data_IF_067221942288
#
_entry.id   IF_067221942288
#
_cell.length_a   1.000
_cell.length_b   1.000
_cell.length_c   1.000
_cell.angle_alpha   90.00
_cell.angle_beta   90.00
_cell.angle_gamma   90.00
#
_symmetry.space_group_name_H-M   'P 1'
#
loop_
_entity.id
_entity.type
_entity.pdbx_description
1 polymer ?
#
# COMPACT_ATOMS: atom_id res chain seq x y z
N UNK A 1 49.06 -40.47 6.52
CA UNK A 1 47.87 -39.86 7.31
C UNK A 1 47.63 -38.59 7.11
N UNK A 2 48.96 -37.66 7.42
CA UNK A 2 48.43 -36.36 7.21
C UNK A 2 47.59 -35.83 6.08
N UNK A 3 48.98 -36.50 4.68
CA UNK A 3 47.83 -35.49 3.23
C UNK A 3 46.55 -35.84 3.38
N UNK A 4 46.26 -36.62 3.10
CA UNK A 4 44.99 -37.23 2.88
C UNK A 4 43.89 -36.44 3.90
N UNK A 5 44.06 -36.26 5.07
CA UNK A 5 42.80 -35.73 5.83
C UNK A 5 42.90 -34.68 5.35
N UNK A 6 44.26 -33.73 5.08
CA UNK A 6 44.15 -32.23 4.68
C UNK A 6 43.64 -31.87 3.30
N UNK A 7 43.54 -32.97 2.42
CA UNK A 7 42.70 -32.93 1.09
C UNK A 7 41.29 -33.22 1.53
N UNK A 8 40.85 -33.94 2.43
CA UNK A 8 39.40 -34.18 3.04
C UNK A 8 38.46 -33.00 3.22
N UNK A 9 39.70 -31.97 4.21
CA UNK A 9 38.91 -30.98 4.76
C UNK A 9 39.16 -30.15 3.43
N UNK A 10 39.84 -29.96 2.68
CA UNK A 10 39.65 -29.10 1.63
C UNK A 10 38.85 -29.49 0.89
N UNK A 11 38.69 -30.02 0.27
CA UNK A 11 37.20 -30.76 0.08
C UNK A 11 35.91 -30.43 0.18
N UNK A 12 35.96 -30.84 1.28
CA UNK A 12 34.89 -30.08 2.17
C UNK A 12 34.37 -28.82 2.08
N UNK A 13 35.62 -28.03 2.70
CA UNK A 13 35.38 -26.73 2.33
C UNK A 13 34.80 -26.35 0.89
N UNK A 14 35.38 -26.58 -0.09
CA UNK A 14 35.15 -26.69 -1.46
C UNK A 14 33.95 -26.78 -1.98
N UNK A 15 33.24 -28.13 -1.43
CA UNK A 15 31.61 -28.52 -1.72
C UNK A 15 30.81 -27.46 -0.56
N UNK A 16 31.02 -26.90 0.91
CA UNK A 16 30.64 -26.13 1.31
C UNK A 16 30.33 -24.67 1.13
N UNK A 17 31.55 -24.27 0.30
CA UNK A 17 31.75 -23.45 -0.47
C UNK A 17 30.62 -23.04 -1.67
N UNK A 18 30.41 -24.19 -2.51
CA UNK A 18 29.62 -24.26 -3.12
C UNK A 18 28.03 -23.75 -3.11
N UNK A 19 27.92 -24.68 -2.26
CA UNK A 19 26.62 -25.22 -1.56
C UNK A 19 25.84 -23.68 -1.16
N UNK A 20 27.01 -23.07 -0.60
CA UNK A 20 26.63 -21.54 0.08
C UNK A 20 25.77 -20.29 -0.81
N UNK A 21 27.23 -20.55 -2.05
CA UNK A 21 27.26 -19.79 -3.41
C UNK A 21 25.64 -20.11 -3.96
N UNK A 22 25.47 -21.10 -4.02
CA UNK A 22 24.20 -21.94 -4.87
C UNK A 22 23.23 -21.61 -4.28
N UNK A 23 23.24 -21.24 -2.36
CA UNK A 23 21.89 -20.79 -1.93
C UNK A 23 21.92 -18.73 -1.73
N UNK A 24 22.73 -18.60 -1.86
CA UNK A 24 22.67 -17.13 -2.12
C UNK A 24 21.93 -16.58 -3.80
N UNK A 25 22.40 -17.38 -4.77
CA UNK A 25 21.84 -17.06 -5.74
C UNK A 25 20.54 -17.27 -5.97
N UNK A 26 20.42 -18.70 -5.18
CA UNK A 26 18.90 -19.18 -5.39
C UNK A 26 18.19 -17.77 -4.26
N UNK A 27 18.41 -17.32 -3.72
CA UNK A 27 17.81 -16.98 -2.77
C UNK A 27 17.36 -15.21 -3.39
N UNK A 28 18.83 -14.86 -4.36
CA UNK A 28 18.60 -13.54 -4.91
C UNK A 28 17.28 -13.95 -6.63
N UNK A 29 17.66 -14.56 -6.98
CA UNK A 29 16.81 -15.20 -7.88
C UNK A 29 15.12 -14.93 -7.59
N UNK A 30 14.87 -15.75 -5.92
CA UNK A 30 14.02 -15.75 -5.68
C UNK A 30 13.24 -14.67 -5.18
N UNK A 31 14.20 -13.79 -4.41
CA UNK A 31 13.98 -12.26 -4.19
C UNK A 31 12.87 -11.13 -5.35
N UNK A 32 14.02 -11.48 -6.47
CA UNK A 32 13.39 -10.98 -7.59
C UNK A 32 12.17 -11.34 -8.17
N UNK A 33 11.80 -12.94 -7.93
CA UNK A 33 10.58 -13.39 -8.58
C UNK A 33 9.05 -12.70 -7.56
N UNK A 34 9.76 -12.72 -6.41
CA UNK A 34 8.47 -12.41 -4.92
C UNK A 34 8.30 -11.12 -5.14
N UNK A 35 9.55 -10.14 -5.62
CA UNK A 35 9.04 -8.93 -5.51
C UNK A 35 8.69 -8.08 -6.70
N UNK A 36 9.26 -8.74 -7.96
CA UNK A 36 8.19 -8.59 -9.02
C UNK A 36 6.28 -8.81 -8.92
N UNK A 37 6.31 -10.40 -8.21
CA UNK A 37 4.85 -10.42 -8.35
C UNK A 37 4.65 -10.23 -7.25
N UNK A 38 4.87 -9.94 -6.25
CA UNK A 38 4.07 -8.74 -5.43
C UNK A 38 3.91 -7.33 -5.98
N UNK A 39 4.38 -6.34 -6.58
CA UNK A 39 4.52 -5.55 -7.14
C UNK A 39 3.30 -5.27 -8.59
N UNK A 40 3.47 -6.55 -9.48
CA UNK A 40 2.02 -6.77 -10.49
C UNK A 40 0.96 -7.01 -9.62
N UNK A 41 1.16 -7.61 -8.68
CA UNK A 41 -0.28 -7.99 -7.94
C UNK A 41 -1.21 -6.90 -7.10
N UNK A 42 -0.12 -6.11 -6.74
CA UNK A 42 -0.10 -4.42 -6.69
C UNK A 42 -0.88 -3.63 -7.20
N UNK A 43 -0.01 -3.85 -8.31
CA UNK A 43 -0.48 -2.86 -9.81
C UNK A 43 -2.03 -3.08 -10.70
N UNK A 44 -1.90 -4.45 -10.42
CA UNK A 44 -3.55 -4.96 -11.31
C UNK A 44 -4.33 -4.84 -10.21
N UNK A 45 -4.22 -4.88 -8.87
CA UNK A 45 -5.05 -4.55 -7.64
C UNK A 45 -5.09 -2.84 -6.97
N UNK A 46 -4.48 -2.23 -7.96
CA UNK A 46 -4.50 -0.80 -7.40
C UNK A 46 -5.36 0.04 -8.71
N UNK A 47 -5.19 -0.83 -9.78
CA UNK A 47 -5.55 -0.39 -10.91
C UNK A 47 -7.32 -0.14 -11.27
N UNK A 48 -7.84 -1.26 -10.29
CA UNK A 48 -9.05 -1.49 -9.33
C UNK A 48 -9.56 -0.16 -8.21
N UNK A 49 -8.51 -0.21 -7.62
CA UNK A 49 -8.43 1.55 -6.33
C UNK A 49 -7.80 2.32 -7.05
N UNK A 50 -7.67 2.50 -8.29
CA UNK A 50 -6.50 3.65 -8.64
C UNK A 50 -5.17 3.66 -7.76
N UNK A 51 -4.23 4.39 -9.35
CA UNK A 51 -3.07 5.02 -9.18
C UNK A 51 -2.63 6.22 -8.52
N UNK A 52 -1.74 6.37 -7.65
CA UNK A 52 -1.14 7.91 -7.84
C UNK A 52 0.47 7.76 -8.02
N UNK A 53 0.90 9.01 -7.23
CA UNK A 53 2.29 8.40 -7.54
C UNK A 53 3.48 8.56 -6.14
N UNK A 54 2.46 8.35 -5.29
CA UNK A 54 2.86 7.47 -3.83
C UNK A 54 2.63 6.01 -4.49
N UNK A 55 1.51 5.59 -4.73
CA UNK A 55 1.86 3.99 -5.22
C UNK A 55 2.93 3.53 -6.28
N UNK A 56 3.29 4.50 -7.22
CA UNK A 56 4.39 4.61 -7.58
C UNK A 56 5.75 4.21 -7.24
N UNK A 57 5.97 5.24 -6.07
CA UNK A 57 7.08 5.28 -5.25
C UNK A 57 7.21 4.21 -4.27
N UNK A 58 6.30 3.72 -3.75
CA UNK A 58 5.84 2.87 -2.86
C UNK A 58 6.16 1.08 -3.78
N UNK A 59 5.34 1.49 -4.90
CA UNK A 59 6.15 -0.29 -5.15
C UNK A 59 7.52 -0.31 -6.02
N UNK A 60 8.33 0.64 -6.06
CA UNK A 60 9.98 0.95 -6.09
C UNK A 60 10.43 0.46 -4.80
N UNK A 61 9.87 1.46 -3.31
CA UNK A 61 10.39 1.16 -2.43
C UNK A 61 10.07 -0.62 -1.36
N UNK A 62 8.68 -0.88 -1.71
CA UNK A 62 8.21 -2.26 -1.37
C UNK A 62 9.38 -3.27 -2.26
N UNK A 63 9.28 -3.26 -3.67
CA UNK A 63 10.53 -4.33 -4.27
C UNK A 63 11.64 -4.81 -3.96
N UNK A 64 12.25 -3.31 -3.44
CA UNK A 64 13.68 -3.84 -2.66
C UNK A 64 13.74 -4.19 -1.17
N UNK A 65 12.36 -3.79 -0.71
CA UNK A 65 11.83 -4.52 0.91
C UNK A 65 12.08 -6.17 0.77
N UNK A 66 11.14 -6.57 -0.46
CA UNK A 66 10.66 -7.76 -0.25
C UNK A 66 11.78 -8.65 -0.85
N UNK A 67 13.21 -8.12 -1.85
CA UNK A 67 13.57 -8.51 -2.65
C UNK A 67 14.93 -8.75 -1.25
N UNK A 68 15.11 -7.82 -0.36
CA UNK A 68 15.97 -7.92 0.83
C UNK A 68 15.46 -9.08 1.51
N UNK A 69 14.07 -9.27 2.06
CA UNK A 69 14.11 -9.86 3.33
C UNK A 69 13.79 -11.11 2.52
N UNK A 70 13.75 -11.80 1.18
CA UNK A 70 14.29 -13.35 0.80
C UNK A 70 15.84 -13.29 0.60
N UNK A 71 16.31 -12.66 0.42
CA UNK A 71 18.05 -12.56 1.43
C UNK A 71 17.94 -13.07 2.72
N UNK A 72 17.59 -12.28 3.29
CA UNK A 72 17.16 -12.60 4.88
C UNK A 72 17.22 -14.03 5.41
N UNK A 73 15.78 -14.00 4.58
CA UNK A 73 15.18 -15.54 4.70
C UNK A 73 16.12 -16.77 4.26
N UNK A 74 16.39 -16.82 3.04
CA UNK A 74 16.78 -17.72 2.37
C UNK A 74 18.62 -17.67 2.28
N UNK A 75 18.87 -16.66 2.47
CA UNK A 75 20.80 -16.19 2.37
C UNK A 75 21.19 -16.31 4.32
N UNK A 76 20.92 -15.53 5.22
CA UNK A 76 21.24 -15.22 6.26
C UNK A 76 20.34 -16.49 7.32
N UNK A 77 19.13 -17.12 7.01
CA UNK A 77 18.18 -17.77 7.94
C UNK A 77 18.65 -19.07 6.98
N UNK A 78 19.31 -19.16 5.92
CA UNK A 78 19.39 -20.45 5.25
C UNK A 78 19.64 -21.97 5.83
N UNK A 79 20.35 -21.79 7.16
CA UNK A 79 20.88 -23.22 7.40
C UNK A 79 19.23 -23.93 7.57
N UNK A 80 18.67 -23.06 7.99
CA UNK A 80 16.81 -23.56 8.57
C UNK A 80 16.11 -23.51 7.32
N UNK A 81 16.17 -22.58 6.65
CA UNK A 81 15.13 -22.12 6.07
C UNK A 81 14.90 -23.37 4.21
N UNK A 82 16.36 -23.45 4.24
CA UNK A 82 16.62 -23.85 2.78
C UNK A 82 15.98 -25.25 2.51
N UNK A 83 15.77 -25.94 3.57
CA UNK A 83 15.61 -27.54 3.46
C UNK A 83 14.06 -27.54 3.90
N UNK A 84 13.40 -26.45 4.06
CA UNK A 84 12.16 -26.62 4.68
C UNK A 84 11.33 -27.07 3.13
N UNK A 85 10.19 -27.47 3.42
CA UNK A 85 9.09 -28.24 2.54
C UNK A 85 8.44 -27.41 1.97
N UNK A 86 8.67 -27.02 1.05
CA UNK A 86 7.48 -26.32 0.51
C UNK A 86 5.82 -25.74 0.73
N UNK A 87 5.62 -26.99 1.16
CA UNK A 87 4.19 -26.45 2.47
C UNK A 87 4.65 -25.65 3.50
N UNK A 88 5.60 -26.06 4.36
CA UNK A 88 5.83 -24.99 5.52
C UNK A 88 6.54 -24.19 4.85
N UNK A 89 6.95 -23.72 3.91
CA UNK A 89 7.31 -22.18 3.73
C UNK A 89 5.90 -21.40 3.52
N UNK A 90 4.75 -22.13 2.83
CA UNK A 90 3.72 -21.40 2.42
C UNK A 90 3.17 -20.95 3.66
N UNK A 91 3.27 -22.19 4.83
CA UNK A 91 2.24 -22.10 6.36
C UNK A 91 3.20 -20.74 7.36
N UNK A 92 4.68 -20.61 6.77
CA UNK A 92 5.72 -19.95 7.22
C UNK A 92 5.45 -18.38 6.66
N UNK A 93 4.55 -18.09 5.40
CA UNK A 93 5.00 -16.96 4.69
C UNK A 93 3.85 -16.09 5.36
N UNK A 94 2.95 -16.33 6.23
CA UNK A 94 1.49 -15.36 6.95
C UNK A 94 2.79 -15.17 8.12
N UNK A 95 2.96 -15.67 8.88
CA UNK A 95 3.75 -15.11 10.07
C UNK A 95 5.23 -14.25 10.03
N UNK A 96 6.14 -14.59 8.85
CA UNK A 96 7.18 -13.45 8.09
C UNK A 96 6.73 -12.98 7.41
N UNK A 97 5.70 -12.45 6.90
CA UNK A 97 4.97 -11.49 6.74
C UNK A 97 4.40 -10.71 7.04
N UNK A 98 3.92 -10.77 8.22
CA UNK A 98 3.31 -10.45 9.80
C UNK A 98 4.84 -9.45 10.37
N UNK A 99 5.83 -10.20 10.34
CA UNK A 99 6.88 -9.56 10.91
C UNK A 99 7.92 -8.87 9.86
N UNK A 100 7.85 -9.10 8.92
CA UNK A 100 8.95 -8.12 7.97
C UNK A 100 7.42 -7.03 7.76
N UNK A 101 6.44 -6.86 7.61
CA UNK A 101 5.60 -5.66 7.29
C UNK A 101 5.65 -5.02 9.00
N UNK A 102 5.74 -5.73 9.95
CA UNK A 102 5.92 -4.83 11.39
C UNK A 102 7.32 -4.66 11.58
N UNK A 103 8.57 -4.97 10.79
CA UNK A 103 9.58 -4.44 11.37
C UNK A 103 9.95 -2.87 10.24
N UNK A 104 9.28 -2.71 9.04
CA UNK A 104 9.54 -2.14 8.48
C UNK A 104 8.63 -0.57 8.83
N UNK A 105 7.29 -1.25 8.84
CA UNK A 105 6.16 -0.25 9.58
C UNK A 105 6.80 0.60 11.03
N UNK A 106 6.94 -0.42 11.69
CA UNK A 106 7.54 0.29 12.99
C UNK A 106 8.72 0.34 13.76
N UNK A 107 9.66 -0.82 12.67
CA UNK A 107 10.92 -0.54 12.86
C UNK A 107 12.14 0.76 11.95
N UNK A 108 11.52 0.17 10.75
CA UNK A 108 12.37 0.50 9.61
C UNK A 108 12.39 2.23 9.10
N UNK A 109 11.19 2.47 8.72
CA UNK A 109 10.77 3.75 8.70
C UNK A 109 10.46 4.88 9.30
N UNK A 110 10.49 4.62 11.05
CA UNK A 110 10.44 5.46 12.08
C UNK A 110 12.18 5.96 12.01
N UNK A 111 12.82 4.73 11.82
CA UNK A 111 14.55 5.17 12.16
C UNK A 111 15.36 5.44 11.19
N UNK A 112 14.98 5.20 10.07
CA UNK A 112 15.41 5.33 8.69
C UNK A 112 14.58 6.05 7.66
N UNK A 113 13.92 7.55 8.05
CA UNK A 113 13.21 7.76 6.95
C UNK A 113 13.72 8.00 5.47
N UNK A 114 13.15 7.07 4.73
CA UNK A 114 13.86 6.69 3.07
C UNK A 114 13.07 8.21 2.86
N UNK A 115 14.25 9.58 2.83
CA UNK A 115 14.35 10.47 2.47
C UNK A 115 12.94 11.49 1.88
N UNK A 116 11.75 11.15 2.82
CA UNK A 116 10.46 11.82 3.03
C UNK A 116 9.26 11.31 3.68
N UNK A 117 9.33 11.74 4.96
CA UNK A 117 8.56 11.57 5.85
C UNK A 117 7.23 11.35 5.80
N UNK A 118 6.62 12.11 4.65
CA UNK A 118 5.56 12.03 4.57
C UNK A 118 4.43 10.90 4.00
N UNK A 119 4.87 9.56 4.04
CA UNK A 119 4.06 8.72 3.35
C UNK A 119 3.94 7.31 4.49
N UNK A 120 4.30 7.69 5.89
CA UNK A 120 4.27 6.52 7.02
C UNK A 120 2.97 6.98 7.75
N UNK A 121 2.63 7.95 7.67
CA UNK A 121 1.45 8.54 8.39
C UNK A 121 0.07 8.43 7.43
N UNK A 122 0.35 7.90 6.23
CA UNK A 122 -0.73 8.18 4.84
C UNK A 122 -1.51 7.15 5.11
N UNK A 123 -1.28 5.81 5.29
CA UNK A 123 -1.15 4.22 4.67
C UNK A 123 -1.56 3.40 6.03
N UNK A 124 -2.99 2.84 5.61
CA UNK A 124 -3.50 1.71 6.55
C UNK A 124 -2.03 0.42 6.44
N UNK A 125 -1.71 -0.11 7.63
CA UNK A 125 -0.78 -0.90 7.88
C UNK A 125 -1.30 -2.56 6.96
N UNK A 126 -2.35 -2.49 6.70
CA UNK A 126 -2.47 -3.16 5.75
C UNK A 126 -2.43 -3.94 4.27
N UNK A 127 -1.68 -2.71 3.56
CA UNK A 127 -1.18 -2.60 2.79
C UNK A 127 -0.22 -3.27 2.65
N UNK A 128 0.67 -2.53 3.79
CA UNK A 128 1.58 -3.04 3.98
C UNK A 128 2.16 -4.72 3.87
N UNK A 129 0.98 -5.52 5.11
CA UNK A 129 0.83 -6.77 5.36
C UNK A 129 0.67 -7.53 3.94
N UNK A 130 0.05 -6.78 2.85
CA UNK A 130 -0.49 -7.51 1.87
C UNK A 130 0.57 -7.90 0.61
N UNK A 131 1.37 -6.69 0.54
CA UNK A 131 2.37 -6.67 0.01
C UNK A 131 4.13 -7.70 0.47
N UNK A 132 4.20 -8.03 1.67
CA UNK A 132 4.63 -8.91 2.27
C UNK A 132 3.98 -10.29 2.01
N UNK A 133 2.29 -10.20 2.11
CA UNK A 133 2.19 -11.57 2.02
C UNK A 133 2.29 -12.07 1.14
N UNK A 134 1.98 -10.94 -0.32
CA UNK A 134 1.82 -11.67 -1.58
C UNK A 134 3.26 -12.04 -2.13
N UNK A 135 4.47 -11.42 -1.37
CA UNK A 135 6.00 -11.77 -1.77
C UNK A 135 6.34 -13.08 -1.16
N UNK A 136 5.75 -12.91 0.27
CA UNK A 136 5.94 -14.52 0.78
C UNK A 136 5.37 -15.87 0.37
N UNK A 137 4.53 -15.06 -0.03
CA UNK A 137 3.61 -16.64 -0.71
C UNK A 137 4.34 -17.06 -2.25
N UNK A 138 5.35 -16.82 -2.61
CA UNK A 138 6.45 -17.29 -3.74
C UNK A 138 7.22 -18.19 -3.14
N UNK A 139 7.74 -18.01 -1.91
CA UNK A 139 9.41 -18.60 -1.40
C UNK A 139 8.89 -19.71 -1.05
N UNK A 140 7.87 -20.99 -1.19
CA UNK A 140 7.91 -22.21 -2.40
C UNK A 140 8.46 -22.79 -3.45
N UNK A 141 8.72 -21.52 -4.19
CA UNK A 141 9.37 -21.73 -5.14
C UNK A 141 10.74 -22.18 -4.99
N UNK A 142 11.15 -21.66 -3.78
CA UNK A 142 13.04 -21.98 -3.80
C UNK A 142 13.37 -23.28 -3.54
N UNK A 143 12.02 -24.15 -3.30
CA UNK A 143 12.24 -25.69 -3.63
C UNK A 143 13.12 -26.32 -4.92
N UNK A 144 12.03 -25.19 -6.28
CA UNK A 144 12.58 -25.41 -7.52
C UNK A 144 13.93 -24.31 -7.71
N UNK A 145 13.71 -22.86 -7.69
CA UNK A 145 14.69 -22.29 -8.11
C UNK A 145 16.34 -22.44 -7.61
N UNK A 146 16.18 -23.21 -6.68
CA UNK A 146 17.51 -23.68 -5.89
C UNK A 146 18.67 -24.44 -6.49
N UNK A 147 17.69 -24.95 -7.78
CA UNK A 147 18.69 -25.69 -8.70
C UNK A 147 18.86 -24.84 -10.07
N UNK A 148 19.87 -25.30 -10.60
CA UNK A 148 20.57 -24.92 -12.26
C UNK A 148 19.32 -24.96 -13.01
N UNK A 149 18.98 -24.51 -14.02
CA UNK A 149 18.19 -24.55 -15.14
C UNK A 149 18.17 -25.99 -15.59
N UNK A 150 17.32 -26.63 -15.91
CA UNK A 150 17.06 -27.87 -16.25
C UNK A 150 17.77 -29.31 -15.35
N UNK A 151 18.12 -28.81 -14.11
CA UNK A 151 18.78 -29.84 -12.96
C UNK A 151 17.70 -30.16 -12.42
N UNK A 152 16.96 -29.49 -12.27
CA UNK A 152 16.08 -29.46 -10.94
C UNK A 152 15.56 -31.25 -10.79
N UNK A 153 15.77 -32.00 -9.96
CA UNK A 153 15.53 -33.16 -9.45
C UNK A 153 13.95 -33.50 -9.49
N UNK A 154 13.57 -34.63 -10.18
CA UNK A 154 12.16 -35.01 -10.59
C UNK A 154 11.24 -35.17 -8.84
N UNK A 155 11.43 -34.42 -7.84
CA UNK A 155 10.75 -34.73 -5.92
C UNK A 155 9.81 -34.32 -6.24
N UNK A 156 8.98 -34.71 -5.08
CA UNK A 156 7.47 -34.55 -4.68
C UNK A 156 7.54 -32.71 -4.89
N UNK A 157 8.73 -31.91 -3.81
CA UNK A 157 8.84 -30.60 -3.66
C UNK A 157 9.25 -30.41 -5.03
N UNK A 158 9.72 -30.41 -6.07
CA UNK A 158 9.71 -29.70 -7.15
C UNK A 158 8.78 -29.53 -8.36
N UNK A 159 7.88 -30.67 -8.22
CA UNK A 159 6.46 -30.67 -8.66
C UNK A 159 4.94 -30.01 -7.74
N UNK A 160 5.27 -29.43 -6.13
CA UNK A 160 4.26 -28.86 -6.00
C UNK A 160 4.86 -27.30 -6.28
N UNK A 161 6.23 -26.87 -6.05
CA UNK A 161 7.08 -25.86 -6.85
C UNK A 161 6.44 -25.30 -7.36
N UNK A 162 6.23 -26.18 -8.70
CA UNK A 162 6.02 -25.86 -10.20
C UNK A 162 4.48 -26.00 -10.25
N UNK A 163 3.75 -26.42 -9.64
CA UNK A 163 2.33 -26.53 -9.77
C UNK A 163 1.57 -24.76 -8.90
N UNK A 164 2.60 -24.77 -7.60
CA UNK A 164 2.34 -23.16 -7.06
C UNK A 164 2.52 -21.86 -7.92
N UNK A 165 3.86 -21.97 -9.12
CA UNK A 165 4.32 -21.31 -10.05
C UNK A 165 2.77 -20.95 -10.61
N UNK A 166 2.83 -22.03 -11.47
CA UNK A 166 1.25 -22.21 -12.35
C UNK A 166 0.24 -21.47 -11.41
N UNK A 167 -0.24 -21.72 -10.30
CA UNK A 167 -1.25 -20.85 -9.64
C UNK A 167 -1.07 -19.57 -9.53
N UNK A 168 0.40 -18.79 -9.33
CA UNK A 168 0.45 -17.83 -9.23
C UNK A 168 0.95 -17.08 -10.55
N UNK A 169 0.82 -17.65 -11.47
CA UNK A 169 0.71 -17.00 -12.67
C UNK A 169 -0.86 -17.06 -13.26
N UNK A 170 -1.36 -18.41 -12.80
CA UNK A 170 -3.07 -18.21 -12.76
C UNK A 170 -3.73 -16.27 -12.16
N UNK A 171 -3.54 -16.44 -10.85
CA UNK A 171 -3.88 -15.27 -10.21
C UNK A 171 -3.56 -13.76 -10.92
N UNK A 172 -2.10 -13.92 -11.25
CA UNK A 172 -1.98 -12.94 -11.97
C UNK A 172 -2.73 -12.42 -13.35
N UNK A 173 -2.84 -13.51 -14.00
CA UNK A 173 -3.76 -13.80 -15.14
C UNK A 173 -5.50 -13.16 -15.22
N UNK A 174 -5.32 -13.74 -14.02
CA UNK A 174 -6.84 -12.94 -13.82
C UNK A 174 -7.12 -12.00 -13.26
N UNK A 175 -6.02 -11.37 -12.61
CA UNK A 175 -6.02 -9.61 -12.00
C UNK A 175 -6.07 -8.95 -13.74
N UNK A 176 -4.97 -9.63 -14.37
CA UNK A 176 -5.22 -8.93 -15.57
C UNK A 176 -6.12 -9.14 -16.40
N UNK A 177 -7.00 -10.20 -16.26
CA UNK A 177 -8.26 -10.29 -17.22
C UNK A 177 -8.99 -9.19 -17.17
N UNK A 178 -9.57 -9.01 -15.26
CA UNK A 178 -10.44 -8.20 -14.70
C UNK A 178 -9.46 -6.77 -15.06
N UNK A 179 -8.75 -6.46 -15.15
CA UNK A 179 -8.11 -5.04 -15.58
C UNK A 179 -8.80 -4.59 -16.96
N UNK A 180 -8.60 -5.70 -17.75
CA UNK A 180 -8.97 -5.85 -19.48
C UNK A 180 -10.39 -5.27 -19.67
N UNK A 181 -11.27 -6.32 -18.60
CA UNK A 181 -12.61 -5.95 -18.91
C UNK A 181 -13.44 -4.51 -18.23
N UNK A 182 -12.24 -4.57 -16.97
CA UNK A 182 -13.13 -2.89 -17.04
C UNK A 182 -12.32 -2.12 -17.73
N UNK A 183 -11.21 -2.37 -18.40
CA UNK A 183 -10.84 -0.96 -19.54
C UNK A 183 -11.54 -1.26 -20.32
N UNK A 184 -12.20 -2.41 -20.83
CA UNK A 184 -13.22 -2.22 -21.85
C UNK A 184 -14.75 -1.72 -21.39
N UNK A 185 -15.02 -1.30 -20.37
CA UNK A 185 -15.94 -0.63 -19.76
C UNK A 185 -17.25 -1.36 -19.04
N UNK A 186 -16.49 -2.83 -19.05
CA UNK A 186 -17.41 -3.83 -18.07
C UNK A 186 -16.89 -4.14 -16.54
N UNK A 187 -17.14 -3.06 -15.54
CA UNK A 187 -16.58 -3.32 -14.35
C UNK A 187 -17.30 -3.95 -13.33
N UNK A 188 -16.75 -4.62 -12.11
CA UNK A 188 -17.20 -5.73 -11.59
C UNK A 188 -18.63 -4.95 -11.10
N UNK A 189 -19.77 -6.25 -10.41
CA UNK A 189 -20.32 -5.36 -10.48
C UNK A 189 -20.86 -5.27 -8.61
N UNK A 190 -21.20 -4.14 -8.03
CA UNK A 190 -21.47 -4.05 -6.44
C UNK A 190 -21.81 -5.27 -6.22
N UNK A 191 -21.50 -5.41 -4.72
CA UNK A 191 -21.31 -6.24 -3.96
C UNK A 191 -21.88 -5.93 -2.53
N UNK A 192 -22.50 -4.42 -2.67
CA UNK A 192 -23.09 -3.54 -1.34
C UNK A 192 -24.55 -4.66 -1.38
N UNK A 193 -24.77 -4.06 0.30
CA UNK A 193 -26.20 -4.23 0.90
C UNK A 193 -26.78 -2.96 1.30
N UNK A 194 -26.33 -2.01 0.88
CA UNK A 194 -26.73 -0.91 1.28
C UNK A 194 -26.08 0.25 -0.06
N UNK A 195 -26.73 0.20 -1.07
CA UNK A 195 -26.63 0.81 -2.81
C UNK A 195 -26.70 2.20 -2.20
N UNK A 196 -27.68 2.73 -1.45
CA UNK A 196 -28.33 3.90 -1.14
C UNK A 196 -27.19 4.46 -0.27
N UNK A 197 -25.92 4.12 0.77
CA UNK A 197 -25.69 4.41 1.69
C UNK A 197 -24.22 4.98 0.94
N UNK A 198 -24.09 3.82 0.02
CA UNK A 198 -22.55 4.06 -1.25
C UNK A 198 -22.59 4.97 -2.13
N UNK A 199 -23.78 5.21 -2.37
CA UNK A 199 -23.63 6.19 -3.72
C UNK A 199 -24.41 7.61 -2.69
N UNK A 200 -24.73 7.89 -1.71
CA UNK A 200 -24.17 9.04 -0.56
C UNK A 200 -23.03 9.13 -0.44
N UNK A 201 -22.44 8.26 0.20
CA UNK A 201 -21.34 8.24 0.10
C UNK A 201 -19.78 8.63 -0.84
N UNK A 202 -20.23 8.22 -1.82
CA UNK A 202 -19.59 8.35 -2.99
C UNK A 202 -20.04 10.27 -3.73
N UNK A 203 -20.90 10.39 -3.68
CA UNK A 203 -21.83 11.92 -3.91
C UNK A 203 -20.93 12.90 -3.13
N UNK A 204 -21.00 12.57 -1.73
CA UNK A 204 -20.78 13.66 -0.82
C UNK A 204 -19.01 13.69 -0.58
N UNK A 205 -17.90 12.59 -0.75
CA UNK A 205 -17.16 12.76 -0.64
C UNK A 205 -16.40 12.88 -1.85
N UNK A 206 -16.83 12.67 -3.15
CA UNK A 206 -16.17 13.67 -4.40
C UNK A 206 -16.44 15.07 -4.22
N UNK A 207 -17.76 15.78 -3.86
CA UNK A 207 -17.75 17.02 -3.09
C UNK A 207 -17.06 17.87 -2.39
N UNK A 208 -16.69 16.88 -1.30
CA UNK A 208 -15.61 17.54 -0.19
C UNK A 208 -14.56 16.82 -1.18
N UNK A 209 -13.99 16.30 -1.47
CA UNK A 209 -12.63 16.55 -2.30
C UNK A 209 -12.44 17.67 -3.09
N UNK A 210 -13.39 17.89 -4.00
CA UNK A 210 -13.78 18.95 -4.78
C UNK A 210 -13.30 19.86 -4.22
N UNK A 211 -13.89 20.73 -2.83
CA UNK A 211 -13.11 21.91 -2.01
C UNK A 211 -12.19 21.76 -1.90
N UNK A 212 -11.67 20.17 -1.18
CA UNK A 212 -10.05 20.09 -0.57
C UNK A 212 -9.10 20.10 -1.60
N UNK A 213 -9.33 19.81 -3.24
CA UNK A 213 -8.42 20.00 -4.12
C UNK A 213 -8.61 21.73 -4.37
N UNK A 214 -9.16 22.28 -4.52
CA UNK A 214 -9.59 24.15 -4.58
C UNK A 214 -8.38 24.23 -3.58
N UNK A 215 -8.87 24.34 -1.93
CA UNK A 215 -7.61 24.65 -1.22
C UNK A 215 -6.26 23.88 -1.28
N UNK A 216 -6.52 22.88 -1.24
CA UNK A 216 -4.79 22.36 -1.78
C UNK A 216 -3.82 22.92 -2.77
N UNK A 217 -4.72 23.67 -4.29
CA UNK A 217 -4.26 24.41 -4.61
C UNK A 217 -3.57 25.35 -4.87
N UNK A 218 -4.72 26.08 -3.44
CA UNK A 218 -3.77 27.15 -2.92
C UNK A 218 -2.26 27.17 -1.72
N UNK A 219 -2.62 26.09 -1.21
CA UNK A 219 -1.10 25.27 -0.34
C UNK A 219 0.18 25.08 -1.36
N UNK A 220 -0.29 24.81 -2.30
CA UNK A 220 0.85 24.38 -3.64
C UNK A 220 1.07 25.68 -4.17
N UNK A 221 0.07 26.67 -4.00
CA UNK A 221 0.88 28.26 -5.20
C UNK A 221 1.42 28.53 -3.79
N UNK A 222 1.34 29.20 -2.97
CA UNK A 222 0.85 30.26 -1.72
C UNK A 222 1.75 29.85 -0.15
N UNK A 223 2.26 28.49 0.04
CA UNK A 223 2.08 27.88 1.18
C UNK A 223 3.89 28.54 1.03
N UNK A 224 4.39 29.11 2.26
CA UNK A 224 5.63 29.33 2.25
C UNK A 224 6.92 28.30 2.69
N UNK A 225 6.16 27.71 3.57
CA UNK A 225 7.06 26.05 4.04
C UNK A 225 7.16 25.25 2.73
N UNK A 226 8.60 24.73 2.43
CA UNK A 226 8.67 24.06 1.51
C UNK A 226 8.54 22.75 1.50
N UNK A 227 7.83 22.20 3.03
CA UNK A 227 6.98 20.88 3.20
C UNK A 227 5.55 20.77 3.07
N UNK A 228 4.96 21.80 3.64
CA UNK A 228 3.71 22.15 3.52
C UNK A 228 3.40 22.67 2.06
N UNK A 229 3.68 23.12 1.08
CA UNK A 229 3.73 22.95 -0.08
C UNK A 229 3.81 21.88 -0.77
N UNK A 230 4.55 21.12 -0.50
CA UNK A 230 5.21 19.59 -1.21
C UNK A 230 4.09 18.76 -0.54
N UNK A 231 3.37 18.45 0.69
CA UNK A 231 2.45 18.01 1.08
C UNK A 231 1.07 18.60 0.51
N UNK A 232 0.64 19.66 0.17
CA UNK A 232 -0.38 20.39 -0.21
C UNK A 232 -0.49 19.82 -2.16
N UNK A 233 0.37 19.69 -2.56
CA UNK A 233 0.98 19.05 -4.25
C UNK A 233 0.11 17.77 -3.93
N UNK A 234 0.77 17.01 -2.82
CA UNK A 234 0.31 15.77 -3.09
C UNK A 234 -1.04 15.50 -2.47
N UNK A 235 -1.84 15.90 -1.43
CA UNK A 235 -3.06 16.33 -1.69
C UNK A 235 -3.81 16.31 -2.93
N UNK A 236 -3.53 17.24 -3.70
CA UNK A 236 -4.29 17.55 -4.77
C UNK A 236 -4.09 16.17 -5.63
N UNK A 237 -2.74 15.28 -5.70
CA UNK A 237 -3.29 14.59 -6.44
C UNK A 237 -3.76 12.68 -6.04
N UNK A 238 -3.68 13.14 -4.86
CA UNK A 238 -4.25 11.74 -4.19
C UNK A 238 -5.46 11.98 -4.26
N UNK A 239 -6.72 13.18 -3.84
CA UNK A 239 -7.59 13.26 -4.12
C UNK A 239 -8.37 12.95 -5.31
N UNK A 240 -7.77 13.76 -6.61
CA UNK A 240 -7.89 13.48 -7.57
C UNK A 240 -8.19 12.54 -8.34
N UNK A 241 -7.10 11.35 -7.83
CA UNK A 241 -6.80 9.93 -8.23
C UNK A 241 -8.22 9.45 -7.47
N UNK A 242 -8.79 9.68 -6.36
CA UNK A 242 -10.12 9.10 -5.26
C UNK A 242 -11.18 9.76 -6.48
N UNK A 243 -11.27 10.71 -6.92
CA UNK A 243 -12.79 11.51 -7.68
C UNK A 243 -12.94 10.37 -8.57
N UNK A 244 -11.24 9.55 -9.80
CA UNK A 244 -11.34 9.00 -10.48
C UNK A 244 -12.02 7.94 -10.27
N UNK A 245 -11.73 7.16 -8.67
CA UNK A 245 -12.04 5.81 -8.16
C UNK A 245 -13.66 5.92 -8.64
N UNK A 246 -13.93 7.33 -7.49
CA UNK A 246 -15.54 7.27 -7.61
C UNK A 246 -16.31 7.42 -8.53
N UNK A 247 -15.58 8.20 -9.45
CA UNK A 247 -16.28 8.81 -10.84
C UNK A 247 -16.72 6.79 -11.58
N UNK A 248 -15.24 6.03 -11.41
CA UNK A 248 -15.54 4.70 -12.31
C UNK A 248 -16.44 3.77 -11.63
N UNK A 249 -15.98 3.71 -10.28
CA UNK A 249 -17.24 2.81 -9.83
C UNK A 249 -18.88 3.31 -10.21
N UNK A 250 -19.07 4.64 -9.94
CA UNK A 250 -20.38 5.36 -9.59
C UNK A 250 -21.13 4.81 -11.77
N UNK A 251 -20.10 4.97 -12.20
CA UNK A 251 -20.65 4.40 -13.81
C UNK A 251 -20.60 2.78 -14.01
N UNK A 252 -20.31 2.28 -13.27
CA UNK A 252 -20.27 0.68 -12.93
C UNK A 252 -21.03 0.20 -12.23
N UNK A 253 -21.83 0.93 -11.12
CA UNK A 253 -22.57 0.29 -10.16
C UNK A 253 -24.01 1.24 -10.28
N UNK A 254 -24.37 2.42 -10.74
CA UNK A 254 -25.46 3.06 -11.41
C UNK A 254 -25.41 3.54 -12.61
N UNK A 255 -27.24 3.36 -12.84
CA UNK A 255 -27.47 3.78 -14.28
C UNK A 255 -27.68 5.10 -14.16
N UNK A 256 -27.60 6.18 -13.35
CA UNK A 256 -28.04 7.46 -13.63
C UNK A 256 -26.55 8.19 -13.40
N UNK A 257 -25.93 9.60 -13.83
CA UNK A 257 -25.26 10.34 -13.57
C UNK A 257 -25.52 10.67 -12.26
N UNK A 258 -23.89 10.97 -11.74
CA UNK A 258 -23.56 11.12 -10.27
C UNK A 258 -24.24 13.22 -10.22
N UNK A 259 -25.81 12.65 -9.60
CA UNK A 259 -26.12 14.13 -9.24
C UNK A 259 -25.15 15.12 -8.21
N UNK A 260 -25.09 15.95 -8.61
CA UNK A 260 -24.68 17.65 -7.49
C UNK A 260 -25.03 17.27 -6.16
N UNK A 261 -24.56 17.48 -5.31
CA UNK A 261 -24.91 17.90 -3.93
C UNK A 261 -25.60 19.29 -4.12
N UNK A 262 -26.52 19.62 -3.18
CA UNK A 262 -27.39 20.74 -3.01
C UNK A 262 -26.57 21.53 -2.17
N UNK A 263 -27.13 22.41 -1.84
CA UNK A 263 -26.04 23.46 -0.85
C UNK A 263 -26.45 22.73 0.52
N UNK A 264 -27.77 22.44 0.92
CA UNK A 264 -27.85 21.46 1.91
C UNK A 264 -27.06 20.71 2.24
N UNK A 265 -27.15 19.97 1.35
CA UNK A 265 -26.19 18.19 1.53
C UNK A 265 -24.98 19.04 1.93
N UNK A 266 -24.02 19.99 0.97
CA UNK A 266 -22.38 20.64 1.16
C UNK A 266 -22.47 21.21 2.79
N UNK A 267 -23.98 21.60 2.83
CA UNK A 267 -24.10 22.58 4.99
C UNK A 267 -23.70 21.48 5.93
N UNK A 268 -24.48 20.48 5.58
CA UNK A 268 -24.60 18.75 6.55
C UNK A 268 -23.54 18.11 6.27
N UNK A 269 -22.48 18.46 5.54
CA UNK A 269 -21.13 17.97 5.40
C UNK A 269 -20.45 18.25 6.47
N UNK A 270 -19.47 17.24 7.44
CA UNK A 270 -18.85 17.53 8.60
C UNK A 270 -17.44 18.03 7.56
N UNK A 271 -16.74 19.31 8.81
CA UNK A 271 -15.72 19.57 7.71
C UNK A 271 -15.48 20.54 6.50
N UNK A 272 -17.15 20.72 5.75
CA UNK A 272 -17.05 21.31 4.88
C UNK A 272 -16.98 22.87 4.97
N UNK A 273 -16.00 23.45 4.03
CA UNK A 273 -15.94 25.03 4.67
C UNK A 273 -16.71 25.71 4.05
N UNK A 274 -17.48 26.67 4.49
CA UNK A 274 -18.15 27.91 3.87
C UNK A 274 -17.43 28.79 3.16
N UNK A 275 -18.45 29.73 2.68
CA UNK A 275 -17.72 30.07 1.94
C UNK A 275 -16.73 31.21 2.28
N UNK A 276 -17.13 32.16 2.81
CA UNK A 276 -16.57 32.83 4.63
C UNK A 276 -14.67 32.46 4.67
N UNK A 277 -15.04 31.11 5.12
CA UNK A 277 -13.68 30.44 5.61
C UNK A 277 -12.54 29.94 3.98
N UNK A 278 -13.37 29.78 2.86
CA UNK A 278 -12.64 29.71 1.73
C UNK A 278 -12.39 31.17 1.06
N UNK A 279 -13.10 32.22 1.44
CA UNK A 279 -12.27 33.48 1.19
C UNK A 279 -11.20 33.93 2.00
N UNK A 280 -11.71 33.42 3.27
CA UNK A 280 -10.36 33.62 4.50
C UNK A 280 -8.57 33.25 3.72
N UNK A 281 -8.79 32.25 3.13
CA UNK A 281 -7.84 30.59 2.46
C UNK A 281 -7.06 32.07 1.42
N UNK A 282 -8.32 32.23 0.77
CA UNK A 282 -7.77 33.32 -0.67
C UNK A 282 -7.58 34.41 -0.17
N UNK A 283 -7.61 34.93 0.77
CA UNK A 283 -7.85 36.55 1.26
C UNK A 283 -6.25 36.88 2.55
N UNK A 284 -5.89 35.70 3.13
CA UNK A 284 -5.20 35.27 4.03
C UNK A 284 -3.63 36.45 3.44
N UNK A 285 -3.13 37.45 4.45
CA UNK A 285 -1.74 37.76 3.96
C UNK A 285 -0.82 36.45 4.11
N UNK A 286 0.56 36.39 2.51
CA UNK A 286 1.32 35.65 2.69
C UNK A 286 2.35 35.23 4.09
N UNK A 287 2.24 36.35 5.38
CA UNK A 287 2.57 35.54 6.47
C UNK A 287 1.67 34.61 7.46
N UNK A 288 0.19 34.63 7.01
CA UNK A 288 -0.30 34.20 7.86
C UNK A 288 -1.17 33.12 7.08
N UNK A 289 -0.96 32.96 5.61
CA UNK A 289 -1.26 32.14 4.80
C UNK A 289 -0.97 30.83 5.51
N UNK A 290 -0.01 30.31 5.77
CA UNK A 290 -0.12 28.58 6.47
C UNK A 290 -0.89 28.05 7.41
N UNK A 291 -0.68 29.34 8.13
CA UNK A 291 -1.71 28.90 9.63
C UNK A 291 -3.09 28.69 9.06
N UNK A 292 -2.99 29.73 8.68
CA UNK A 292 -4.86 29.88 7.73
C UNK A 292 -5.09 28.37 6.92
N UNK A 293 -3.99 27.95 6.36
CA UNK A 293 -4.24 26.97 5.68
C UNK A 293 -4.29 25.59 6.26
N UNK A 294 -3.33 25.13 7.01
CA UNK A 294 -3.24 24.50 7.95
C UNK A 294 -4.80 24.19 8.72
N UNK A 295 -4.92 25.22 9.42
CA UNK A 295 -6.48 25.28 10.51
C UNK A 295 -7.55 24.57 9.56
N UNK A 296 -7.29 25.15 8.42
CA UNK A 296 -8.73 25.03 7.71
C UNK A 296 -8.18 23.85 6.67
N UNK A 297 -7.69 22.97 6.30
CA UNK A 297 -7.61 22.42 5.57
C UNK A 297 -7.79 20.72 6.84
N UNK A 298 -6.66 20.88 8.31
CA UNK A 298 -7.35 19.99 9.15
C UNK A 298 -8.48 20.17 9.45
N UNK A 299 -9.36 20.82 9.56
CA UNK A 299 -10.89 21.08 9.60
C UNK A 299 -11.77 20.24 8.65
N UNK A 300 -11.61 20.07 7.27
CA UNK A 300 -11.86 19.82 6.03
C UNK A 300 -11.31 18.11 6.56
N UNK A 301 -10.24 18.08 6.60
CA UNK A 301 -9.58 16.45 6.26
C UNK A 301 -10.22 15.74 7.94
N UNK A 302 -10.67 16.39 8.88
CA UNK A 302 -11.56 15.60 10.48
C UNK A 302 -12.94 15.36 9.83
N UNK A 303 -13.58 16.45 9.13
CA UNK A 303 -14.57 15.75 8.14
C UNK A 303 -14.69 14.77 7.50
N UNK A 304 -13.93 14.52 6.74
CA UNK A 304 -13.89 13.45 5.65
C UNK A 304 -13.29 12.26 6.66
N UNK A 305 -12.69 12.39 7.37
CA UNK A 305 -11.61 11.14 8.21
C UNK A 305 -13.67 10.65 8.89
N UNK A 306 -14.46 11.47 9.69
CA UNK A 306 -15.96 10.90 9.93
C UNK A 306 -16.69 10.52 9.05
N UNK A 307 -16.74 11.05 7.78
CA UNK A 307 -17.74 10.64 6.68
C UNK A 307 -17.12 9.03 6.54
N UNK A 308 -15.74 9.37 6.36
CA UNK A 308 -14.90 7.70 6.20
C UNK A 308 -15.08 6.38 6.74
N UNK A 309 -14.87 7.05 8.17
CA UNK A 309 -15.62 5.95 9.66
C UNK A 309 -16.71 5.40 9.48
N UNK A 310 -18.03 6.31 9.22
CA UNK A 310 -19.13 6.07 8.72
C UNK A 310 -19.30 4.99 7.51
N UNK A 311 -18.57 5.16 6.42
CA UNK A 311 -18.52 4.32 5.54
C UNK A 311 -17.94 3.00 5.42
N UNK A 312 -16.87 2.88 5.89
CA UNK A 312 -16.06 1.62 7.30
C UNK A 312 -16.96 1.00 7.84
N UNK A 313 -17.38 1.39 8.64
CA UNK A 313 -18.88 0.17 9.29
C UNK A 313 -19.99 1.00 9.40
N UNK A 314 -20.06 0.70 7.35
CA UNK A 314 -21.27 0.38 6.57
C UNK A 314 -21.37 -1.24 6.41
N UNK A 315 -23.09 -1.89 5.82
CA UNK A 315 -22.39 -3.02 5.20
C UNK A 315 -22.56 -2.83 3.54
N UNK A 316 -22.36 -1.25 3.24
CA UNK A 316 -21.52 -1.21 1.79
C UNK A 316 -21.01 -2.04 0.87
N UNK A 317 -20.83 -1.60 -0.05
CA UNK A 317 -19.29 -1.87 -1.21
C UNK A 317 -18.09 -2.62 -0.08
N UNK A 318 -17.93 -4.10 -0.31
CA UNK A 318 -16.54 -4.11 0.23
C UNK A 318 -15.34 -2.95 -0.03
N UNK A 319 -15.15 -3.08 -1.26
CA UNK A 319 -14.44 -2.09 -2.21
C UNK A 319 -14.16 -0.59 -1.71
N UNK A 320 -15.75 -0.03 -1.65
CA UNK A 320 -15.93 1.40 -1.03
C UNK A 320 -15.22 1.08 0.27
N UNK A 321 -15.81 0.35 1.17
CA UNK A 321 -15.39 0.31 2.70
C UNK A 321 -14.20 0.21 2.77
N UNK A 322 -12.89 -0.27 1.83
CA UNK A 322 -11.78 -0.17 2.00
C UNK A 322 -11.43 0.88 1.68
N UNK A 323 -11.60 1.66 0.89
CA UNK A 323 -11.16 3.00 -0.04
C UNK A 323 -11.54 3.95 1.25
N UNK A 324 -12.91 3.66 2.06
CA UNK A 324 -13.33 4.80 3.34
C UNK A 324 -12.05 4.52 4.02
N UNK A 325 -11.43 3.28 4.30
CA UNK A 325 -10.34 3.34 5.41
C UNK A 325 -9.34 3.38 4.80
N UNK A 326 -8.78 3.69 3.63
CA UNK A 326 -7.55 3.97 3.40
C UNK A 326 -7.78 5.89 3.01
N UNK A 327 -8.48 6.20 3.06
CA UNK A 327 -8.93 7.74 2.87
C UNK A 327 -8.76 8.36 4.43
N UNK A 328 -9.26 7.40 5.55
CA UNK A 328 -9.21 7.98 6.69
C UNK A 328 -7.57 8.12 7.27
N UNK A 329 -6.75 7.28 6.90
CA UNK A 329 -5.87 7.08 7.48
C UNK A 329 -5.23 8.13 6.59
N UNK A 330 -5.36 8.12 5.70
CA UNK A 330 -4.92 9.15 4.54
C UNK A 330 -4.51 10.60 5.19
N UNK A 331 -6.18 11.22 5.45
CA UNK A 331 -6.23 12.39 5.85
C UNK A 331 -5.80 12.79 7.48
N UNK A 332 -5.60 11.49 8.14
CA UNK A 332 -5.30 11.84 9.26
C UNK A 332 -3.71 12.02 9.49
N UNK A 333 -3.34 11.40 8.39
CA UNK A 333 -1.43 11.55 8.20
C UNK A 333 -1.39 12.87 7.84
N UNK A 334 -2.27 13.49 7.10
CA UNK A 334 -2.32 14.63 6.39
C UNK A 334 -2.38 15.44 7.52
N UNK A 335 -3.19 15.62 8.35
CA UNK A 335 -3.33 16.60 9.52
C UNK A 335 -2.34 16.64 10.68
N UNK A 336 -1.44 15.20 10.85
CA UNK A 336 -0.53 15.17 11.80
C UNK A 336 1.08 16.10 11.05
N UNK A 337 0.84 15.47 9.73
CA UNK A 337 2.11 16.49 9.10
C UNK A 337 2.02 18.32 8.90
N UNK A 338 0.94 18.04 8.60
CA UNK A 338 0.44 19.73 8.44
C UNK A 338 1.01 20.48 10.11
N UNK A 339 0.58 19.33 10.96
CA UNK A 339 0.73 20.03 12.88
C UNK A 339 2.46 19.78 13.43
N UNK A 340 3.33 18.96 12.06
CA UNK A 340 4.81 18.87 12.08
C UNK A 340 5.25 18.49 13.18
N UNK A 341 4.13 16.97 13.40
CA UNK A 341 4.17 16.01 14.19
C UNK A 341 5.20 15.02 14.14
N UNK A 342 6.78 14.46 14.36
CA UNK A 342 7.64 14.20 13.52
C UNK A 342 8.59 13.17 15.07
N UNK A 343 9.29 12.63 14.64
CA UNK A 343 10.15 11.63 15.48
C UNK A 343 9.36 10.56 16.25
N UNK A 344 9.52 10.35 17.45
CA UNK A 344 8.97 8.91 17.98
C UNK A 344 7.26 9.54 18.42
N UNK A 345 6.85 10.95 17.99
CA UNK A 345 5.62 10.94 18.33
C UNK A 345 4.72 10.54 17.06
N UNK A 346 5.14 10.91 16.07
CA UNK A 346 4.96 10.41 14.42
C UNK A 346 5.24 9.17 14.59
N UNK A 347 5.84 8.46 15.43
CA UNK A 347 5.45 6.99 15.56
C UNK A 347 4.36 6.43 16.33
N UNK A 348 4.12 7.20 17.56
CA UNK A 348 2.96 6.65 18.20
C UNK A 348 1.85 7.19 17.69
N UNK A 349 1.65 8.28 16.86
CA UNK A 349 0.58 8.86 16.52
C UNK A 349 0.11 7.83 15.16
N UNK A 350 1.07 7.25 14.47
CA UNK A 350 0.56 6.16 13.48
C UNK A 350 0.21 5.32 13.93
N UNK A 351 0.89 4.51 15.10
CA UNK A 351 0.55 3.25 15.36
C UNK A 351 -0.86 3.22 16.27
N UNK A 352 -0.80 4.74 16.75
CA UNK A 352 -2.84 4.96 17.23
C UNK A 352 -3.21 4.68 16.19
N UNK A 353 -3.50 5.49 14.99
CA UNK A 353 -4.23 5.83 14.09
C UNK A 353 -4.63 4.31 13.36
N UNK A 354 -3.42 3.40 13.17
CA UNK A 354 -3.55 1.88 12.81
C UNK A 354 -4.87 1.18 13.48
N UNK A 355 -4.64 1.42 14.60
CA UNK A 355 -5.67 0.23 15.60
C UNK A 355 -6.80 1.25 16.42
N UNK A 356 -6.88 2.42 16.12
CA UNK A 356 -7.87 2.99 17.07
C UNK A 356 -9.57 3.32 15.86
N UNK A 357 -10.04 2.93 16.23
CA UNK A 357 -11.32 3.35 15.78
C UNK A 357 -11.37 4.21 16.32
N UNK A 358 -11.82 5.67 15.32
CA UNK A 358 -11.99 6.87 15.73
C UNK A 358 -13.52 7.23 15.79
N UNK A 359 -13.82 6.67 17.50
CA UNK A 359 -15.06 6.86 18.52
C UNK A 359 -15.22 8.19 18.55
#
# INVERSE_FOLDING_TARGET
MHQGRNEAVRLMGEGAAKELKSRWLAAAQLGLVSSTFSTLIGQLAASQLGRDAAVDWMTVAAQWADFSWALVFFGLFGRWTSRLAPRTLFWLAIPWAVFTSATEWFGLVPLFPFFQPIFTLQQPYWIGFLVHLSSALIYPLFAWLRWPLRRAPPTSAVRFAKRWAAGALLVLATFGLVSVIDGLGWPLPTLSRDVAGDQRYIRHMVTHHEQGIELAKLGKQRAQDPHLRALAALMVASQQSENRIFDRWWRGWSSEPMALCSSEERLAMPGYLTSAQMADARNAADGEFDAVFIRLMSLHHAGAVQMADNQWHSSGDPRLRLMAHAIRHEQQGEIALMNNVTGIEAVRQATRNMLANNL
#
